data_IF_577248473181
#
_entry.id   IF_577248473181
#
_cell.length_a   1.000
_cell.length_b   1.000
_cell.length_c   1.000
_cell.angle_alpha   90.00
_cell.angle_beta   90.00
_cell.angle_gamma   90.00
#
_symmetry.space_group_name_H-M   'P 1'
#
loop_
_entity.id
_entity.type
_entity.pdbx_description
1 polymer ?
#
# COMPACT_ATOMS: atom_id res chain seq x y z
N UNK A 1 -10.61 10.63 14.72
CA UNK A 1 -11.32 10.28 13.88
C UNK A 1 -10.40 9.57 12.63
N UNK A 2 -10.93 9.54 11.11
CA UNK A 2 -9.87 8.88 9.87
C UNK A 2 -10.22 9.29 8.78
N UNK A 3 -9.03 9.34 8.21
CA UNK A 3 -9.10 10.19 7.08
C UNK A 3 -8.74 9.39 6.00
N UNK A 4 -9.55 9.02 4.54
CA UNK A 4 -9.24 8.25 3.45
C UNK A 4 -9.00 9.12 2.74
N UNK A 5 -8.21 8.90 1.41
CA UNK A 5 -8.38 9.64 0.07
C UNK A 5 -7.93 7.89 -0.86
N UNK A 6 -8.41 8.53 -2.30
CA UNK A 6 -8.08 7.73 -3.07
C UNK A 6 -7.21 8.35 -4.38
N UNK A 7 -6.29 7.39 -4.56
CA UNK A 7 -5.04 7.55 -5.97
C UNK A 7 -6.17 7.37 -6.81
N UNK A 8 -6.24 8.35 -7.82
CA UNK A 8 -7.35 8.50 -8.96
C UNK A 8 -5.91 8.56 -10.22
N UNK A 9 -5.92 8.02 -11.05
CA UNK A 9 -4.94 7.73 -12.42
C UNK A 9 -6.13 7.96 -14.09
N UNK A 10 -5.43 8.40 -14.82
CA UNK A 10 -6.23 8.11 -15.95
C UNK A 10 -5.75 6.38 -16.37
N UNK A 11 -7.74 6.13 -16.71
CA UNK A 11 -7.62 4.89 -17.44
C UNK A 11 -6.54 4.51 -18.50
N UNK A 12 -5.98 3.79 -18.63
CA UNK A 12 -4.85 2.80 -19.80
C UNK A 12 -6.04 2.84 -21.02
N UNK A 13 -7.34 2.11 -20.65
CA UNK A 13 -7.89 1.94 -22.25
C UNK A 13 -8.78 3.17 -22.68
N UNK A 14 -8.67 4.49 -22.00
CA UNK A 14 -9.48 5.97 -22.82
C UNK A 14 -9.15 6.82 -21.71
N UNK A 15 -8.20 7.84 -22.26
CA UNK A 15 -8.26 9.21 -21.83
C UNK A 15 -9.13 9.82 -21.29
N UNK A 16 -10.49 9.82 -21.30
CA UNK A 16 -11.43 10.41 -20.50
C UNK A 16 -12.08 10.28 -19.30
N UNK A 17 -11.65 8.69 -18.94
CA UNK A 17 -11.61 7.98 -17.71
C UNK A 17 -10.85 7.78 -16.61
N UNK A 18 -11.47 8.69 -15.54
CA UNK A 18 -10.36 8.22 -14.46
C UNK A 18 -10.97 7.05 -13.37
N UNK A 19 -10.02 6.53 -13.49
CA UNK A 19 -10.14 4.98 -12.59
C UNK A 19 -9.46 5.46 -11.64
N UNK A 20 -10.27 4.71 -10.38
CA UNK A 20 -9.75 4.75 -8.75
C UNK A 20 -9.04 3.42 -8.66
N UNK A 21 -7.42 3.70 -8.34
CA UNK A 21 -6.55 2.52 -8.55
C UNK A 21 -6.59 1.61 -6.85
N UNK A 22 -6.82 3.30 -5.94
CA UNK A 22 -6.28 2.56 -4.11
C UNK A 22 -6.94 2.93 -3.99
N UNK A 23 -7.38 3.01 -2.28
CA UNK A 23 -7.62 3.71 -1.43
C UNK A 23 -6.48 3.49 -0.55
N UNK A 24 -6.30 4.74 0.08
CA UNK A 24 -5.32 4.86 1.67
C UNK A 24 -6.26 5.47 2.67
N UNK A 25 -5.61 5.26 3.75
CA UNK A 25 -6.52 6.27 4.70
C UNK A 25 -5.59 6.11 6.16
N UNK A 26 -5.40 7.13 6.96
CA UNK A 26 -5.28 6.85 8.24
C UNK A 26 -5.30 5.73 9.24
N UNK A 27 -4.68 5.65 10.00
CA UNK A 27 -5.17 5.17 11.54
C UNK A 27 -6.31 5.55 11.93
N UNK A 28 -6.86 4.78 12.62
CA UNK A 28 -7.98 5.98 13.80
C UNK A 28 -7.59 6.81 14.91
N UNK A 29 -7.59 7.96 14.94
CA UNK A 29 -7.08 8.77 15.38
C UNK A 29 -8.55 8.92 16.59
N UNK A 30 -8.30 9.06 17.74
CA UNK A 30 -8.53 9.66 18.91
C UNK A 30 -9.50 10.84 18.58
N UNK A 31 -10.75 10.99 19.19
CA UNK A 31 -11.88 12.05 19.05
C UNK A 31 -11.09 13.36 19.12
N UNK A 32 -9.85 13.87 20.04
CA UNK A 32 -9.39 15.01 20.80
C UNK A 32 -7.81 15.37 20.00
N UNK A 33 -7.70 14.57 18.93
CA UNK A 33 -6.32 14.94 18.27
C UNK A 33 -6.53 16.02 17.63
N UNK A 34 -5.69 16.86 17.89
CA UNK A 34 -5.12 17.89 17.03
C UNK A 34 -5.33 18.24 15.21
N UNK A 35 -6.41 18.58 15.02
CA UNK A 35 -6.11 18.84 13.32
C UNK A 35 -5.20 19.47 12.81
N UNK A 36 -4.51 18.53 11.94
CA UNK A 36 -3.50 19.01 10.91
C UNK A 36 -3.81 19.92 10.45
N UNK A 37 -3.25 21.41 9.77
CA UNK A 37 -3.34 22.29 9.12
C UNK A 37 -3.41 21.77 7.60
N UNK A 38 -4.01 21.89 6.65
CA UNK A 38 -3.80 21.92 5.65
C UNK A 38 -2.36 22.05 4.66
N UNK A 39 -1.60 21.32 4.10
CA UNK A 39 -0.19 21.75 3.68
C UNK A 39 -0.37 22.50 2.60
N UNK A 40 0.74 23.02 2.59
CA UNK A 40 0.72 24.93 1.65
C UNK A 40 0.91 24.24 0.47
N UNK A 41 0.52 24.17 -0.65
CA UNK A 41 0.14 24.15 -2.18
C UNK A 41 0.07 25.32 -3.02
N UNK A 42 0.66 24.95 -4.23
CA UNK A 42 0.58 26.13 -5.52
C UNK A 42 -0.70 25.92 -6.06
N UNK A 43 -1.35 25.00 -6.26
CA UNK A 43 -2.71 24.67 -6.82
C UNK A 43 -3.46 23.23 -6.13
N UNK A 44 -4.80 22.80 -6.84
CA UNK A 44 -5.20 21.49 -6.06
C UNK A 44 -4.72 19.96 -6.67
N UNK A 45 -3.79 19.90 -7.09
CA UNK A 45 -3.16 18.81 -7.85
C UNK A 45 -1.98 18.67 -6.57
N UNK A 46 -1.22 19.55 -6.62
CA UNK A 46 -0.07 19.52 -5.76
C UNK A 46 -0.25 19.63 -4.12
N UNK A 47 -1.58 20.00 -3.77
CA UNK A 47 -2.54 19.75 -2.37
C UNK A 47 -2.71 18.15 -2.64
N UNK A 48 -3.86 18.01 -3.76
CA UNK A 48 -3.63 16.38 -3.53
C UNK A 48 -2.96 15.46 -3.49
N UNK A 49 -1.43 15.51 -4.20
CA UNK A 49 -0.43 14.63 -3.91
C UNK A 49 0.43 14.58 -2.68
N UNK A 50 0.45 15.97 -2.26
CA UNK A 50 1.16 16.67 -0.50
C UNK A 50 -0.12 15.29 0.47
N UNK A 51 -0.98 15.73 0.50
CA UNK A 51 -2.07 14.37 1.26
C UNK A 51 -1.90 12.89 0.92
N UNK A 52 -2.12 12.79 0.03
CA UNK A 52 -1.38 11.47 -0.45
C UNK A 52 -0.35 11.06 0.17
N UNK A 53 0.55 11.78 -0.08
CA UNK A 53 2.20 11.73 0.48
C UNK A 53 1.91 11.55 2.09
N UNK A 54 1.36 12.04 2.85
CA UNK A 54 0.75 12.42 4.05
C UNK A 54 0.36 11.00 5.00
N UNK A 55 -0.52 10.22 3.70
CA UNK A 55 -1.40 8.86 3.56
C UNK A 55 -0.64 7.84 3.72
N UNK A 56 0.32 7.92 2.68
CA UNK A 56 1.53 6.88 2.32
C UNK A 56 2.27 6.42 3.48
N UNK A 57 2.20 4.96 3.75
CA UNK A 57 3.05 4.19 5.00
C UNK A 57 4.12 4.66 4.43
N UNK A 58 5.04 4.38 3.66
CA UNK A 58 6.54 4.97 3.09
C UNK A 58 6.95 6.31 2.30
N UNK A 59 8.06 6.66 2.74
CA UNK A 59 8.52 8.21 2.22
C UNK A 59 8.30 7.43 0.56
N UNK A 60 8.13 8.46 -1.02
CA UNK A 60 8.94 8.62 -1.86
C UNK A 60 10.14 8.13 -2.19
N UNK A 61 10.25 7.52 -2.80
CA UNK A 61 12.32 6.97 -3.14
C UNK A 61 12.53 8.21 -4.29
N UNK A 62 13.37 8.62 -3.85
CA UNK A 62 14.19 9.89 -4.64
C UNK A 62 13.90 10.06 -6.40
N UNK A 63 13.68 8.67 -6.88
CA UNK A 63 13.69 8.44 -8.49
C UNK A 63 12.15 7.78 -8.86
N UNK A 64 11.38 7.61 -7.74
CA UNK A 64 10.03 7.19 -8.69
C UNK A 64 8.91 7.97 -8.37
N UNK A 65 8.33 7.96 -9.53
CA UNK A 65 6.88 9.14 -9.73
C UNK A 65 5.76 8.72 -8.65
N UNK A 66 4.78 9.27 -7.95
CA UNK A 66 3.57 9.21 -7.44
C UNK A 66 3.18 7.53 -7.69
N UNK A 67 3.25 7.69 -9.17
CA UNK A 67 2.48 6.34 -9.68
C UNK A 67 3.00 5.01 -9.26
N UNK A 68 4.00 5.48 -9.64
CA UNK A 68 4.88 4.37 -9.39
C UNK A 68 4.91 4.09 -7.62
N UNK A 69 5.58 4.96 -6.95
CA UNK A 69 4.87 4.64 -5.34
C UNK A 69 3.65 3.90 -5.30
N UNK A 70 2.47 4.65 -5.43
CA UNK A 70 1.55 3.96 -5.21
C UNK A 70 1.14 2.50 -5.88
N UNK A 71 1.85 1.79 -7.00
CA UNK A 71 1.96 0.80 -8.09
C UNK A 71 2.94 -0.12 -7.00
N UNK A 72 4.18 0.54 -6.32
CA UNK A 72 5.01 -0.45 -5.53
C UNK A 72 3.81 -0.52 -4.13
N UNK A 73 3.52 0.16 -3.78
CA UNK A 73 2.58 -0.10 -2.05
C UNK A 73 1.61 -1.16 -2.36
N UNK A 74 0.99 -1.00 -3.82
CA UNK A 74 0.06 -1.99 -4.40
C UNK A 74 0.71 -3.10 -4.29
N UNK A 75 1.66 -3.82 -4.86
CA UNK A 75 2.32 -4.90 -4.94
C UNK A 75 2.71 -5.52 -3.61
N UNK A 76 3.25 -4.96 -2.38
CA UNK A 76 4.06 -5.11 -1.48
C UNK A 76 2.52 -5.79 -0.64
N UNK A 77 1.13 -4.39 -0.34
CA UNK A 77 0.39 -5.20 0.00
C UNK A 77 -0.57 -6.46 -0.42
N UNK A 78 -0.44 -6.61 -1.96
CA UNK A 78 -0.56 -8.02 -2.61
C UNK A 78 0.12 -9.32 -1.94
N UNK A 79 1.90 -8.96 -1.72
CA UNK A 79 2.37 -10.02 -1.40
C UNK A 79 2.46 -10.25 0.16
N UNK A 80 1.55 -9.34 0.54
CA UNK A 80 1.95 -9.39 2.55
C UNK A 80 0.15 -10.15 2.80
N UNK A 81 -0.68 -10.05 1.57
CA UNK A 81 -1.94 -10.75 2.06
C UNK A 81 -1.70 -12.04 1.52
N UNK A 82 -1.18 -12.34 0.59
CA UNK A 82 -0.66 -13.46 0.46
C UNK A 82 -0.11 -14.48 1.27
N UNK A 83 1.13 -13.49 1.81
CA UNK A 83 2.23 -14.02 2.74
C UNK A 83 1.24 -14.78 4.05
N UNK A 84 0.21 -13.92 4.66
CA UNK A 84 -0.87 -14.08 5.20
C UNK A 84 -1.69 -15.47 5.43
N UNK A 85 -2.24 -15.49 4.07
CA UNK A 85 -2.73 -16.67 3.58
C UNK A 85 -1.76 -17.84 3.78
N UNK A 86 -0.85 -17.88 3.52
CA UNK A 86 -0.07 -18.65 3.28
C UNK A 86 0.60 -19.26 5.21
N UNK A 87 0.76 -18.27 6.01
CA UNK A 87 0.82 -18.50 6.96
C UNK A 87 -0.35 -18.96 7.53
N UNK A 88 -1.72 -18.82 7.60
CA UNK A 88 -2.97 -19.09 7.77
C UNK A 88 -3.30 -20.75 7.98
N UNK A 89 -2.51 -20.89 6.60
CA UNK A 89 -2.48 -22.56 6.20
C UNK A 89 -1.68 -23.36 6.78
N UNK A 90 -0.20 -22.59 6.42
CA UNK A 90 0.72 -23.31 7.25
C UNK A 90 0.30 -23.59 9.06
N UNK A 91 -0.39 -22.82 9.96
CA UNK A 91 -0.99 -23.34 11.23
C UNK A 91 -2.12 -23.81 11.15
N UNK A 92 -3.03 -24.47 10.05
CA UNK A 92 -3.71 -25.37 9.38
C UNK A 92 -3.33 -26.77 9.52
N UNK A 93 -2.16 -26.94 8.75
CA UNK A 93 -1.61 -28.06 8.44
C UNK A 93 -0.70 -28.74 9.41
N UNK A 94 -1.67 -29.99 9.12
CA UNK A 94 -0.84 -31.10 10.24
C UNK A 94 0.28 -32.20 9.66
N UNK A 95 0.13 -32.08 7.99
CA UNK A 95 1.31 -32.73 7.85
C UNK A 95 2.35 -32.15 7.24
N UNK A 96 3.85 -32.89 7.83
CA UNK A 96 5.30 -31.95 8.39
C UNK A 96 5.73 -31.38 6.64
N UNK A 97 5.52 -32.91 5.99
CA UNK A 97 6.20 -32.34 4.12
C UNK A 97 4.99 -31.11 3.54
N UNK A 98 4.25 -30.68 4.03
CA UNK A 98 3.21 -29.71 3.25
C UNK A 98 3.70 -28.71 4.46
N UNK A 99 3.84 -28.70 5.59
CA UNK A 99 4.10 -27.14 5.89
C UNK A 99 5.91 -26.77 5.77
N UNK A 100 6.93 -28.02 5.09
CA UNK A 100 7.81 -27.44 4.48
C UNK A 100 7.55 -27.24 3.36
N UNK A 101 6.98 -27.45 2.45
CA UNK A 101 6.48 -26.74 1.23
C UNK A 101 6.15 -25.44 1.43
N UNK A 102 5.13 -25.44 2.43
CA UNK A 102 4.20 -23.87 2.89
C UNK A 102 5.86 -23.13 3.57
N UNK A 103 6.47 -23.49 4.25
CA UNK A 103 7.76 -22.26 4.54
C UNK A 103 8.25 -22.21 3.52
N UNK A 104 9.04 -22.74 2.64
CA UNK A 104 9.75 -22.69 1.56
C UNK A 104 9.00 -21.24 0.70
N UNK A 105 7.87 -21.50 0.77
CA UNK A 105 6.47 -20.35 -0.38
C UNK A 105 7.07 -19.19 0.65
N UNK A 106 6.66 -19.51 2.17
CA UNK A 106 7.11 -17.92 2.75
C UNK A 106 8.17 -17.48 2.77
N UNK A 107 9.10 -18.39 2.67
CA UNK A 107 10.83 -17.75 2.70
C UNK A 107 10.88 -17.03 1.52
N UNK A 108 10.67 -17.44 0.57
CA UNK A 108 10.56 -16.73 -0.79
C UNK A 108 9.68 -14.92 -1.06
N UNK A 109 8.19 -15.50 -0.44
CA UNK A 109 7.34 -14.17 -0.11
C UNK A 109 7.96 -13.04 0.52
N UNK A 110 8.54 -13.28 1.57
CA UNK A 110 9.74 -12.56 2.71
C UNK A 110 10.58 -11.92 1.92
N UNK A 111 11.30 -12.85 1.26
CA UNK A 111 12.74 -12.22 0.60
C UNK A 111 12.07 -11.30 -0.77
N UNK A 112 11.32 -11.83 -1.39
CA UNK A 112 10.54 -10.79 -2.58
C UNK A 112 9.81 -9.30 -2.31
N UNK A 113 9.43 -9.53 -0.39
CA UNK A 113 8.27 -7.99 0.31
C UNK A 113 9.57 -7.07 0.96
N UNK A 114 10.71 -8.20 1.23
CA UNK A 114 11.87 -7.07 1.73
C UNK A 114 12.84 -6.66 0.57
N UNK A 115 13.15 -6.78 -0.76
CA UNK A 115 13.16 -5.83 -2.05
C UNK A 115 12.29 -5.12 -2.22
N UNK A 116 11.05 -5.07 -2.22
CA UNK A 116 9.97 -4.20 -2.56
C UNK A 116 10.15 -3.20 -1.18
N UNK A 117 10.69 -3.55 0.02
CA UNK A 117 10.60 -2.14 1.11
C UNK A 117 11.80 -1.44 0.30
N UNK A 118 13.19 -2.28 0.52
CA UNK A 118 14.44 -1.25 0.11
C UNK A 118 14.66 -1.05 -1.50
#
# INVERSE_FOLDING_TARGET
MRFATAFKRQSESSNEKLVIERYFSSDWLPVDSPCEPLPIALNLQSLYEQILQSLLPSSQRPTESLSDQVSRLGELQKKQTELQKLESRLQKEKQFNRKVEINAQIRILKSAISQLEN
#
